data_IF_290096117283
#
_entry.id   IF_290096117283
#
_cell.length_a   1.000
_cell.length_b   1.000
_cell.length_c   1.000
_cell.angle_alpha   90.00
_cell.angle_beta   90.00
_cell.angle_gamma   90.00
#
_symmetry.space_group_name_H-M   'P 1'
#
loop_
_entity.id
_entity.type
_entity.pdbx_description
1 polymer ?
#
# COMPACT_ATOMS: atom_id res chain seq x y z
N UNK A 1 28.13 -29.90 2.83
CA UNK A 1 27.85 -30.93 3.61
C UNK A 1 27.34 -31.89 2.33
N UNK A 2 28.52 -32.98 1.53
CA UNK A 2 28.24 -33.48 0.68
C UNK A 2 27.48 -35.09 1.13
N UNK A 3 26.06 -35.43 0.68
CA UNK A 3 26.19 -37.09 0.36
C UNK A 3 26.16 -36.84 -1.41
N UNK A 4 26.85 -37.74 -1.71
CA UNK A 4 27.28 -38.72 -2.92
C UNK A 4 26.99 -40.04 -2.30
N UNK A 5 26.17 -40.54 -2.65
CA UNK A 5 26.22 -42.61 -3.39
C UNK A 5 25.44 -42.87 -3.97
N UNK A 6 25.40 -42.83 -5.66
CA UNK A 6 26.27 -44.00 -5.95
C UNK A 6 25.35 -45.05 -5.66
N UNK A 7 25.02 -45.63 -6.98
CA UNK A 7 25.34 -46.77 -8.28
C UNK A 7 24.63 -47.76 -9.19
N UNK A 8 24.71 -47.83 -10.00
CA UNK A 8 24.71 -49.04 -11.37
C UNK A 8 23.69 -49.66 -11.50
N UNK A 9 22.79 -50.00 -12.35
CA UNK A 9 21.87 -51.00 -13.13
C UNK A 9 21.95 -51.00 -14.36
N UNK A 10 22.47 -51.53 -14.98
CA UNK A 10 22.34 -52.17 -16.77
C UNK A 10 21.20 -52.73 -17.10
N UNK A 11 20.82 -52.07 -18.10
CA UNK A 11 20.47 -53.09 -19.34
C UNK A 11 19.28 -53.92 -18.95
N UNK A 12 17.85 -53.52 -20.02
CA UNK A 12 17.42 -54.73 -21.03
C UNK A 12 16.49 -54.26 -21.82
N UNK A 13 16.76 -55.04 -22.97
CA UNK A 13 16.34 -54.67 -24.38
C UNK A 13 14.86 -55.25 -24.59
N UNK A 14 14.10 -53.89 -25.37
CA UNK A 14 13.31 -54.85 -26.50
C UNK A 14 11.78 -55.13 -26.49
N UNK A 15 11.29 -54.52 -26.95
CA UNK A 15 9.52 -54.93 -27.19
C UNK A 15 8.62 -54.67 -27.46
N UNK A 16 8.41 -53.56 -28.53
CA UNK A 16 6.99 -53.77 -28.94
C UNK A 16 5.80 -54.40 -27.83
N UNK A 17 4.88 -52.50 -27.79
CA UNK A 17 3.69 -52.70 -27.60
C UNK A 17 2.86 -52.53 -28.78
N UNK A 18 2.90 -53.72 -29.56
CA UNK A 18 1.33 -54.01 -30.19
C UNK A 18 0.07 -52.94 -30.14
N UNK A 19 0.04 -52.44 -31.02
CA UNK A 19 -1.86 -52.27 -31.01
C UNK A 19 -2.33 -53.25 -31.12
N UNK A 20 -3.28 -53.87 -29.90
CA UNK A 20 -3.89 -54.70 -29.84
C UNK A 20 -5.28 -53.89 -29.34
N UNK A 21 -6.27 -54.16 -30.52
CA UNK A 21 -7.13 -53.44 -30.86
C UNK A 21 -7.99 -54.24 -30.27
N UNK A 22 -8.21 -54.17 -29.00
CA UNK A 22 -9.75 -55.18 -28.12
C UNK A 22 -10.97 -53.98 -27.98
N UNK A 23 -11.62 -54.38 -29.35
CA UNK A 23 -13.06 -53.51 -28.67
C UNK A 23 -13.92 -54.33 -28.17
N UNK A 24 -14.80 -53.48 -27.92
CA UNK A 24 -16.34 -54.02 -27.07
C UNK A 24 -16.38 -53.96 -25.59
N UNK A 25 -16.98 -53.32 -25.05
CA UNK A 25 -18.08 -53.06 -24.68
C UNK A 25 -18.74 -51.56 -24.38
N UNK A 26 -18.74 -51.10 -25.71
CA UNK A 26 -19.47 -49.40 -26.10
C UNK A 26 -20.78 -49.39 -26.00
N UNK A 27 -20.71 -48.48 -25.16
CA UNK A 27 -22.61 -47.69 -25.33
C UNK A 27 -22.73 -47.15 -24.02
N UNK A 28 -22.77 -47.67 -22.89
CA UNK A 28 -23.39 -47.03 -21.34
C UNK A 28 -22.83 -45.95 -20.77
N UNK A 29 -21.34 -46.56 -20.99
CA UNK A 29 -20.81 -45.28 -20.21
C UNK A 29 -20.11 -43.99 -20.51
N UNK A 30 -19.91 -43.84 -22.02
CA UNK A 30 -19.51 -42.97 -22.26
C UNK A 30 -20.82 -41.59 -22.32
N UNK A 31 -22.55 -42.32 -22.32
CA UNK A 31 -23.06 -41.46 -22.21
C UNK A 31 -23.69 -41.04 -21.03
N UNK A 32 -23.26 -42.06 -19.73
CA UNK A 32 -22.73 -41.30 -18.49
C UNK A 32 -22.02 -40.21 -18.00
N UNK A 33 -20.37 -40.39 -18.89
CA UNK A 33 -19.51 -39.35 -19.16
C UNK A 33 -19.87 -38.32 -19.34
N UNK A 34 -20.52 -38.04 -20.82
CA UNK A 34 -20.88 -36.90 -21.25
C UNK A 34 -22.48 -36.26 -20.47
N UNK A 35 -23.19 -37.20 -20.00
CA UNK A 35 -24.59 -36.50 -18.89
C UNK A 35 -23.62 -36.13 -17.65
N UNK A 36 -22.65 -36.28 -17.29
CA UNK A 36 -21.86 -35.85 -16.36
C UNK A 36 -21.45 -34.12 -16.80
N UNK A 37 -20.33 -34.54 -17.56
CA UNK A 37 -19.90 -33.07 -18.05
C UNK A 37 -21.09 -31.91 -18.32
N UNK A 38 -21.77 -32.52 -19.21
CA UNK A 38 -23.05 -31.59 -19.79
C UNK A 38 -23.47 -31.01 -18.50
N UNK A 39 -24.05 -31.71 -17.17
CA UNK A 39 -24.89 -30.95 -15.79
C UNK A 39 -23.41 -31.07 -15.30
N UNK A 40 -22.21 -30.91 -14.88
CA UNK A 40 -20.96 -30.13 -14.29
C UNK A 40 -21.14 -28.32 -15.43
N UNK A 41 -21.39 -28.55 -16.53
CA UNK A 41 -21.33 -27.28 -17.35
C UNK A 41 -22.57 -26.43 -17.39
N UNK A 42 -24.27 -27.07 -17.02
CA UNK A 42 -24.89 -26.30 -16.52
C UNK A 42 -25.09 -25.98 -14.97
N UNK A 43 -24.39 -26.52 -14.15
CA UNK A 43 -24.67 -26.25 -12.84
C UNK A 43 -23.33 -25.13 -12.77
N UNK A 44 -22.40 -25.61 -13.69
CA UNK A 44 -21.11 -23.64 -14.01
C UNK A 44 -22.09 -22.66 -14.17
N UNK A 45 -22.62 -22.77 -14.98
CA UNK A 45 -23.63 -21.64 -15.52
C UNK A 45 -24.85 -21.18 -15.17
N UNK A 46 -24.92 -22.08 -13.96
CA UNK A 46 -26.35 -21.89 -13.32
C UNK A 46 -26.19 -21.23 -11.82
N UNK A 47 -24.63 -21.90 -11.53
CA UNK A 47 -24.03 -20.84 -10.39
C UNK A 47 -23.96 -19.90 -10.19
N UNK A 48 -24.41 -18.76 -9.48
CA UNK A 48 -24.95 -17.78 -9.25
C UNK A 48 -23.62 -17.48 -8.97
N UNK A 49 -23.07 -16.44 -9.83
CA UNK A 49 -21.46 -15.99 -9.57
C UNK A 49 -21.61 -15.40 -7.46
N UNK A 50 -21.05 -16.53 -7.17
CA UNK A 50 -20.80 -16.19 -5.16
C UNK A 50 -19.81 -15.11 -5.31
N UNK A 51 -20.71 -13.42 -5.54
CA UNK A 51 -20.47 -12.25 -5.51
C UNK A 51 -18.84 -12.28 -4.84
N UNK A 52 -17.97 -12.12 -6.09
CA UNK A 52 -16.27 -12.04 -5.83
C UNK A 52 -15.87 -11.26 -4.63
N UNK A 53 -15.99 -12.12 -3.36
CA UNK A 53 -15.65 -11.16 -2.31
C UNK A 53 -15.08 -9.50 -2.21
N UNK A 54 -16.17 -8.86 -1.85
CA UNK A 54 -15.52 -7.35 -2.41
C UNK A 54 -14.12 -7.14 -1.95
N UNK A 55 -13.26 -6.50 -3.30
CA UNK A 55 -12.12 -6.43 -3.13
C UNK A 55 -11.56 -6.14 -1.72
N UNK A 56 -10.98 -6.62 -0.85
CA UNK A 56 -10.69 -6.27 0.40
C UNK A 56 -9.51 -5.03 0.58
N UNK A 57 -9.07 -5.14 -0.31
CA UNK A 57 -7.49 -3.74 -0.79
C UNK A 57 -8.71 -2.63 -1.48
N UNK A 58 -9.02 -1.84 -0.30
CA UNK A 58 -9.50 0.22 -0.72
C UNK A 58 -8.45 0.15 -2.10
N UNK A 59 -9.44 0.44 -3.15
CA UNK A 59 -8.28 0.92 -4.19
C UNK A 59 -7.98 2.56 -3.98
N UNK A 60 -6.99 2.34 -3.43
CA UNK A 60 -5.87 3.57 -2.91
C UNK A 60 -5.52 4.71 -4.69
N UNK A 61 -5.75 5.80 -4.33
CA UNK A 61 -5.10 6.45 -5.14
C UNK A 61 -3.81 6.80 -4.79
N UNK A 62 -2.93 6.86 -6.04
CA UNK A 62 -1.73 7.08 -6.28
C UNK A 62 -0.79 8.27 -5.50
N UNK A 63 -1.32 8.63 -4.28
CA UNK A 63 -1.06 9.63 -3.55
C UNK A 63 -1.17 9.44 -2.32
N UNK A 64 -0.04 9.64 -1.28
CA UNK A 64 0.61 9.33 -0.19
C UNK A 64 0.60 10.44 1.21
N UNK A 65 0.26 10.24 1.77
CA UNK A 65 0.37 11.49 2.88
C UNK A 65 1.13 11.03 4.76
N UNK A 66 2.18 11.59 5.11
CA UNK A 66 3.08 10.84 5.41
C UNK A 66 2.98 11.91 6.72
N UNK A 67 2.91 10.72 8.07
CA UNK A 67 3.25 11.33 9.36
C UNK A 67 4.72 11.28 9.82
N UNK A 68 5.28 12.12 10.20
CA UNK A 68 6.47 11.74 10.84
C UNK A 68 6.11 12.44 12.42
N UNK A 69 7.02 11.01 13.26
CA UNK A 69 6.68 11.53 14.93
C UNK A 69 7.86 11.60 15.54
N UNK A 70 7.74 11.60 16.64
CA UNK A 70 8.92 11.44 17.61
C UNK A 70 8.85 10.13 17.76
N UNK A 71 9.56 10.01 19.26
CA UNK A 71 9.76 8.10 19.71
C UNK A 71 8.15 7.45 20.38
N UNK A 72 7.18 8.64 20.63
CA UNK A 72 6.15 8.34 20.86
C UNK A 72 5.04 7.31 19.78
N UNK A 73 5.72 7.62 18.25
CA UNK A 73 4.88 7.38 17.45
C UNK A 73 3.24 8.14 17.28
N UNK A 74 2.12 7.48 17.01
CA UNK A 74 0.64 8.03 16.55
C UNK A 74 0.32 7.72 17.82
N UNK A 75 0.53 7.57 19.29
CA UNK A 75 0.22 7.50 20.47
C UNK A 75 0.72 9.23 21.33
N UNK A 76 1.84 9.45 20.86
CA UNK A 76 1.96 10.87 21.54
C UNK A 76 0.78 11.76 20.89
N UNK A 77 0.88 12.86 21.85
CA UNK A 77 -0.22 13.99 22.15
C UNK A 77 -0.40 14.91 21.05
N UNK A 78 0.73 15.33 19.96
CA UNK A 78 0.75 16.01 18.81
C UNK A 78 0.57 14.49 17.67
N UNK A 79 0.91 13.54 17.59
CA UNK A 79 0.93 13.06 16.64
C UNK A 79 -0.31 11.94 16.44
N UNK A 80 -1.30 11.89 17.60
CA UNK A 80 -2.51 11.16 17.78
C UNK A 80 -3.97 11.84 17.09
N UNK A 81 -3.51 13.16 17.58
CA UNK A 81 -4.43 13.76 16.55
C UNK A 81 -4.26 13.87 15.26
N UNK A 82 -3.58 14.21 14.79
CA UNK A 82 -3.06 14.04 13.29
C UNK A 82 -2.98 12.80 12.51
N UNK A 83 -3.04 12.49 13.11
CA UNK A 83 -3.05 10.51 12.61
C UNK A 83 -4.42 10.13 12.29
N UNK A 84 -5.12 10.74 13.37
CA UNK A 84 -6.40 10.46 13.21
C UNK A 84 -7.16 11.33 12.00
N UNK A 85 -6.80 12.78 11.74
CA UNK A 85 -6.96 13.77 10.71
C UNK A 85 -6.94 12.57 9.34
N UNK A 86 -5.48 12.49 9.53
CA UNK A 86 -5.28 11.62 8.21
C UNK A 86 -5.87 10.60 7.54
N UNK A 87 -6.39 10.06 9.07
CA UNK A 87 -7.00 8.50 8.68
C UNK A 87 -8.51 9.15 8.35
N UNK A 88 -9.33 9.92 8.80
CA UNK A 88 -10.25 10.74 7.74
C UNK A 88 -10.55 11.02 6.35
N UNK A 89 -9.39 11.81 6.34
CA UNK A 89 -9.08 12.40 5.08
C UNK A 89 -8.70 10.93 4.31
N UNK A 90 -8.30 10.23 4.10
CA UNK A 90 -8.00 8.89 3.58
C UNK A 90 -9.87 7.50 3.41
N UNK A 91 -10.05 7.66 4.55
CA UNK A 91 -11.58 7.79 4.45
C UNK A 91 -12.37 8.04 3.38
N UNK A 92 -12.15 9.25 3.25
CA UNK A 92 -12.78 10.28 2.53
C UNK A 92 -12.32 10.17 0.75
N UNK A 93 -11.32 10.45 0.62
CA UNK A 93 -10.33 10.55 -0.57
C UNK A 93 -9.84 9.55 -0.77
N UNK A 94 -9.56 8.48 -0.34
CA UNK A 94 -9.29 7.49 -1.28
C UNK A 94 -7.46 7.08 -1.19
N UNK A 95 -6.67 8.82 -0.26
CA UNK A 95 -5.13 8.54 -0.05
C UNK A 95 -4.43 7.92 0.09
N UNK A 96 -3.24 7.23 0.23
CA UNK A 96 -2.27 6.27 0.88
C UNK A 96 -2.56 7.13 2.27
N UNK A 97 -2.19 7.03 3.81
CA UNK A 97 -1.85 7.02 5.11
C UNK A 97 -0.56 6.26 5.44
N UNK A 98 0.54 6.72 5.92
CA UNK A 98 1.54 6.12 6.53
C UNK A 98 2.33 7.07 7.79
N UNK A 99 2.91 6.60 8.89
CA UNK A 99 3.51 7.13 9.33
C UNK A 99 4.82 6.53 9.39
N UNK A 100 5.71 7.33 10.30
CA UNK A 100 7.00 6.79 10.41
C UNK A 100 7.85 7.72 11.55
N UNK A 101 8.15 7.12 12.58
CA UNK A 101 9.13 7.53 13.95
C UNK A 101 10.42 7.41 13.92
N UNK A 102 10.96 8.74 14.85
CA UNK A 102 11.97 9.02 14.78
C UNK A 102 12.50 8.28 15.63
N UNK A 103 13.30 7.32 15.33
CA UNK A 103 14.17 5.90 15.72
C UNK A 103 15.53 6.74 16.26
N UNK A 104 15.86 6.19 17.74
CA UNK A 104 17.02 6.73 18.38
C UNK A 104 17.05 8.37 18.89
N UNK A 105 17.78 9.62 18.56
CA UNK A 105 18.43 10.13 18.60
C UNK A 105 17.23 11.14 18.59
N UNK A 106 16.43 12.12 19.10
CA UNK A 106 15.55 13.46 19.28
C UNK A 106 15.86 14.64 18.66
N UNK A 107 17.09 14.64 18.13
CA UNK A 107 18.03 15.41 17.40
C UNK A 107 17.37 15.99 15.97
N UNK A 108 17.07 17.21 15.70
CA UNK A 108 17.11 18.11 14.14
C UNK A 108 17.72 17.00 13.16
N UNK A 109 18.64 16.70 13.36
CA UNK A 109 19.62 16.11 11.90
C UNK A 109 19.29 14.78 12.09
N UNK A 110 18.88 13.97 12.73
CA UNK A 110 18.45 12.65 12.67
C UNK A 110 16.96 12.95 12.28
N UNK A 111 16.26 13.77 12.87
CA UNK A 111 14.52 14.02 11.70
C UNK A 111 14.51 14.50 10.25
N UNK A 112 15.78 14.84 10.17
CA UNK A 112 16.07 15.22 8.66
C UNK A 112 16.46 13.94 8.17
N UNK A 113 16.88 13.12 8.64
CA UNK A 113 17.07 11.91 7.90
C UNK A 113 15.82 11.16 7.37
N UNK A 114 14.87 10.74 8.50
CA UNK A 114 13.93 10.22 8.44
C UNK A 114 12.57 11.33 7.62
N UNK A 115 12.89 12.24 8.09
CA UNK A 115 11.99 13.49 6.51
C UNK A 115 12.54 12.63 5.79
N UNK A 116 13.81 12.52 4.99
CA UNK A 116 14.24 12.54 3.67
C UNK A 116 13.82 11.29 3.39
N UNK A 117 14.20 10.17 4.17
CA UNK A 117 13.49 8.66 3.84
C UNK A 117 11.85 8.58 3.26
N UNK A 118 10.95 9.41 4.23
CA UNK A 118 9.65 9.47 3.78
C UNK A 118 9.61 10.32 2.07
N UNK A 119 10.25 11.25 1.44
CA UNK A 119 10.07 12.07 0.59
C UNK A 119 11.21 11.21 -0.39
N UNK A 120 12.06 10.13 0.25
CA UNK A 120 12.57 9.14 -1.06
C UNK A 120 11.16 8.02 -1.07
N UNK A 121 10.14 7.67 -0.11
CA UNK A 121 9.18 6.35 -0.46
C UNK A 121 8.20 6.92 -0.68
N UNK A 122 8.16 8.30 -1.31
CA UNK A 122 7.05 8.59 -2.28
C UNK A 122 5.61 9.21 -1.44
N UNK A 123 6.17 10.05 -0.88
CA UNK A 123 5.12 10.53 0.20
C UNK A 123 5.06 12.28 -0.52
N UNK A 124 3.52 12.23 -1.27
CA UNK A 124 3.55 13.39 -1.04
C UNK A 124 3.14 15.21 -0.75
N UNK A 125 2.42 14.32 0.33
CA UNK A 125 2.46 15.26 1.87
C UNK A 125 3.16 14.71 3.15
N UNK A 126 3.83 15.83 3.79
CA UNK A 126 4.59 14.95 5.04
C UNK A 126 4.45 16.12 6.02
N UNK A 127 3.54 15.08 7.24
CA UNK A 127 3.05 16.23 8.18
C UNK A 127 4.02 15.83 9.69
N UNK A 128 4.60 17.17 9.98
CA UNK A 128 5.91 16.68 11.17
C UNK A 128 4.84 16.84 12.12
N UNK A 129 5.04 15.54 13.60
CA UNK A 129 4.28 16.21 14.76
C UNK A 129 5.09 16.39 15.67
N UNK A 130 5.01 17.29 16.58
CA UNK A 130 5.63 17.80 17.36
C UNK A 130 7.49 18.44 17.20
N UNK A 131 8.18 19.34 17.73
CA UNK A 131 9.00 19.99 17.52
C UNK A 131 10.09 19.90 16.94
N UNK A 132 10.61 18.26 17.05
CA UNK A 132 11.72 17.33 16.89
C UNK A 132 11.34 16.84 15.35
N UNK A 133 10.53 16.91 15.13
CA UNK A 133 10.14 16.20 13.40
C UNK A 133 10.19 17.48 12.74
N UNK A 134 9.24 18.77 13.44
CA UNK A 134 9.46 20.31 12.84
C UNK A 134 10.45 20.57 12.13
N UNK A 135 11.57 20.28 13.16
CA UNK A 135 13.07 20.98 13.13
C UNK A 135 13.63 20.36 11.96
N UNK A 136 13.78 18.98 11.71
CA UNK A 136 13.98 18.44 11.09
C UNK A 136 13.25 18.01 9.25
N UNK A 137 12.16 18.39 9.26
CA UNK A 137 11.57 19.02 8.45
C UNK A 137 12.52 20.28 7.51
N UNK A 138 12.38 21.17 8.58
CA UNK A 138 12.64 22.55 8.27
C UNK A 138 13.87 22.70 7.88
N UNK A 139 14.91 21.28 8.07
CA UNK A 139 16.41 21.32 7.70
C UNK A 139 15.76 20.43 6.20
N UNK A 140 15.29 19.47 6.02
CA UNK A 140 15.29 19.13 4.31
C UNK A 140 14.13 19.22 3.31
N UNK A 141 13.54 20.21 3.61
CA UNK A 141 12.52 20.61 2.85
C UNK A 141 12.83 20.56 1.51
N UNK A 142 13.85 22.19 1.71
CA UNK A 142 14.31 22.70 0.52
C UNK A 142 15.32 21.76 -0.55
N UNK A 143 15.48 20.21 -0.08
CA UNK A 143 15.89 19.67 -1.24
C UNK A 143 14.94 18.63 -1.82
N UNK A 144 13.49 18.70 -1.33
CA UNK A 144 12.41 18.06 -1.69
C UNK A 144 11.06 18.92 -2.07
N UNK A 145 11.55 19.69 -3.11
CA UNK A 145 10.27 20.80 -3.69
C UNK A 145 9.39 20.32 -4.23
N UNK A 146 9.48 18.77 -4.81
CA UNK A 146 7.98 18.25 -5.06
C UNK A 146 7.15 17.60 -3.81
N UNK A 147 7.98 17.46 -2.60
CA UNK A 147 6.92 17.33 -1.66
C UNK A 147 6.40 18.80 -0.77
N UNK A 148 5.19 18.37 -0.39
CA UNK A 148 4.78 19.21 0.51
C UNK A 148 4.65 18.90 2.10
N UNK A 149 5.19 20.17 2.65
CA UNK A 149 5.28 19.96 4.08
C UNK A 149 4.65 20.62 4.66
N UNK A 150 4.08 19.84 6.16
CA UNK A 150 2.87 20.62 6.85
C UNK A 150 3.82 20.56 8.03
N UNK A 151 3.48 22.56 8.97
CA UNK A 151 4.26 22.18 10.12
C UNK A 151 2.88 22.60 11.40
N UNK A 152 3.20 22.25 12.77
CA UNK A 152 2.20 22.40 13.38
C UNK A 152 2.79 23.94 13.77
N UNK A 153 1.47 25.02 14.19
CA UNK A 153 2.36 26.48 14.20
C UNK A 153 2.40 27.12 13.11
N UNK A 154 2.64 28.59 13.54
CA UNK A 154 2.97 29.62 12.64
C UNK A 154 4.69 29.40 12.13
N UNK A 155 4.73 29.36 10.77
CA UNK A 155 5.92 29.39 10.48
C UNK A 155 6.59 30.55 10.33
N UNK A 156 8.00 30.99 11.23
CA UNK A 156 8.61 32.40 11.09
C UNK A 156 9.39 32.42 9.63
N UNK A 157 9.49 31.41 8.89
CA UNK A 157 9.47 31.48 7.07
C UNK A 157 9.70 30.49 6.81
N UNK A 158 7.99 29.87 5.79
CA UNK A 158 7.67 28.84 5.35
C UNK A 158 8.83 28.98 3.76
N UNK A 159 9.80 27.45 3.73
CA UNK A 159 9.92 27.16 2.10
C UNK A 159 8.78 27.54 0.95
N UNK A 160 9.24 27.53 -0.02
CA UNK A 160 7.99 27.50 -0.66
C UNK A 160 7.41 26.14 -1.00
N UNK A 161 7.72 25.11 0.16
CA UNK A 161 7.06 23.84 0.14
C UNK A 161 6.56 23.82 1.20
N UNK A 162 6.79 24.37 2.20
CA UNK A 162 5.96 24.64 3.69
C UNK A 162 4.99 25.69 3.64
N UNK A 163 3.94 24.67 4.46
CA UNK A 163 2.99 24.83 4.95
C UNK A 163 2.61 24.62 6.29
N UNK A 164 1.49 25.13 6.89
CA UNK A 164 1.05 25.25 8.32
C UNK A 164 0.20 24.80 8.52
N UNK A 165 -0.59 24.07 9.65
CA UNK A 165 -1.57 23.48 10.38
C UNK A 165 -1.88 24.16 11.31
N UNK A 166 -3.23 24.72 11.90
CA UNK A 166 -3.52 25.12 13.25
C UNK A 166 -3.43 23.92 14.08
N UNK A 167 -2.59 23.97 14.79
CA UNK A 167 -2.47 23.23 16.07
C UNK A 167 -2.12 21.58 15.41
N UNK A 168 -1.97 20.69 16.28
CA UNK A 168 -2.07 19.27 16.08
C UNK A 168 -3.23 19.03 15.95
N UNK A 169 -4.36 19.21 14.88
CA UNK A 169 -5.30 19.12 14.74
C UNK A 169 -6.29 18.14 13.98
N UNK A 170 -6.91 16.90 14.45
CA UNK A 170 -7.93 16.55 13.52
C UNK A 170 -8.56 17.08 12.34
N UNK A 171 -9.05 17.73 12.51
CA UNK A 171 -10.03 18.78 11.42
C UNK A 171 -9.00 19.45 10.74
N UNK A 172 -7.49 20.28 11.00
CA UNK A 172 -6.97 20.83 10.15
C UNK A 172 -5.99 20.21 9.36
N UNK A 173 -5.98 19.25 10.12
CA UNK A 173 -5.24 17.81 8.68
C UNK A 173 -5.60 17.73 7.99
N UNK A 174 -7.06 17.04 8.01
CA UNK A 174 -8.56 16.49 7.54
C UNK A 174 -8.03 17.45 6.43
N UNK A 175 -8.82 18.43 6.59
CA UNK A 175 -8.63 20.04 5.89
C UNK A 175 -7.82 20.29 5.07
N UNK A 176 -6.97 20.20 5.25
CA UNK A 176 -5.37 19.98 4.30
C UNK A 176 -5.60 19.34 3.36
N UNK A 177 -5.95 17.96 3.73
CA UNK A 177 -5.19 16.74 2.86
C UNK A 177 -6.02 17.20 1.94
N UNK A 178 -7.84 17.31 1.90
CA UNK A 178 -8.88 17.36 1.82
C UNK A 178 -8.52 18.23 0.07
N UNK A 179 -8.57 19.51 1.10
CA UNK A 179 -8.66 20.85 0.29
C UNK A 179 -7.24 20.40 -1.06
N UNK A 180 -6.22 20.11 -0.49
CA UNK A 180 -4.36 19.08 -1.43
C UNK A 180 -5.71 18.78 -2.69
N UNK A 181 -6.45 17.87 -2.37
CA UNK A 181 -7.39 17.15 -3.17
C UNK A 181 -8.01 17.34 -4.25
N UNK A 182 -9.10 18.00 -3.76
CA UNK A 182 -9.92 18.90 -4.47
C UNK A 182 -9.60 20.25 -4.91
N UNK A 183 -8.02 20.49 -5.07
CA UNK A 183 -7.59 21.52 -5.51
C UNK A 183 -7.99 23.39 -5.58
N UNK A 184 -8.85 23.60 -4.35
CA UNK A 184 -8.91 24.62 -4.25
C UNK A 184 -7.82 25.69 -4.04
N UNK A 185 -6.28 25.32 -4.28
CA UNK A 185 -5.72 25.79 -4.59
C UNK A 185 -5.22 26.51 -6.41
N UNK A 186 -5.73 26.97 -6.56
CA UNK A 186 -6.54 27.83 -8.35
C UNK A 186 -4.46 27.52 -8.67
N UNK A 187 -3.93 26.04 -8.74
CA UNK A 187 -2.87 25.93 -9.59
C UNK A 187 -2.57 24.77 -9.80
N UNK A 188 -3.87 23.68 -9.57
CA UNK A 188 -3.14 22.56 -9.95
C UNK A 188 -5.03 21.40 -10.17
N UNK A 189 -4.82 21.03 -11.78
CA UNK A 189 -5.66 19.74 -11.64
C UNK A 189 -5.83 18.64 -10.93
N UNK A 190 -7.01 17.82 -10.72
CA UNK A 190 -7.40 16.79 -9.24
C UNK A 190 -5.69 15.96 -9.18
N UNK A 191 -5.50 16.28 -7.89
CA UNK A 191 -4.52 15.72 -7.19
C UNK A 191 -4.71 14.48 -6.59
N UNK A 192 -5.75 14.22 -6.35
CA UNK A 192 -5.83 12.95 -5.79
C UNK A 192 -7.83 13.31 -6.46
#
# INVERSE_FOLDING_TARGET
MDVWARLRGTARRGAGYGRTLAATRSGRWTLAGVGAVALALLVWAVLPETAATPPRARQYVDFTGCLLTDEHGITGPDAAPMWAGLQDASAETHVRVQFLEIVGEQTADNAATFASSLAQSHCDLIFAAGPVATSGVRQSASAFPRVRFYLVGAATRPGSNISTVDGPSREAVRDAVVGYCRGDDASAYSRC
#
